data_IF_527702381629
#
_entry.id   IF_527702381629
#
_cell.length_a   1.000
_cell.length_b   1.000
_cell.length_c   1.000
_cell.angle_alpha   90.00
_cell.angle_beta   90.00
_cell.angle_gamma   90.00
#
_symmetry.space_group_name_H-M   'P 1'
#
loop_
_entity.id
_entity.type
_entity.pdbx_description
1 polymer ?
#
# COMPACT_ATOMS: atom_id res chain seq x y z
N UNK A 1 -11.40 19.92 1.34
CA UNK A 1 -11.47 20.73 -0.24
C UNK A 1 -11.48 20.43 -0.61
N UNK A 2 -11.96 19.78 -1.92
CA UNK A 2 -11.81 19.08 -2.80
C UNK A 2 -10.76 19.94 -3.88
N UNK A 3 -9.09 18.57 -4.34
CA UNK A 3 -8.34 19.29 -5.07
C UNK A 3 -8.40 20.15 -6.26
N UNK A 4 -9.81 19.82 -7.15
CA UNK A 4 -11.04 20.80 -8.02
C UNK A 4 -11.13 22.21 -7.21
N UNK A 5 -11.30 22.34 -6.43
CA UNK A 5 -12.19 23.28 -5.60
C UNK A 5 -10.70 24.68 -5.57
N UNK A 6 -9.39 23.45 -4.96
CA UNK A 6 -8.28 24.25 -4.69
C UNK A 6 -7.64 24.77 -6.45
N UNK A 7 -7.64 24.10 -7.53
CA UNK A 7 -7.10 23.92 -8.47
C UNK A 7 -8.32 25.90 -9.07
N UNK A 8 -9.36 25.63 -9.36
CA UNK A 8 -10.60 27.06 -9.60
C UNK A 8 -10.08 27.92 -8.81
N UNK A 9 -10.24 27.76 -7.35
CA UNK A 9 -9.59 29.06 -6.74
C UNK A 9 -8.28 29.61 -7.00
N UNK A 10 -7.00 28.75 -7.31
CA UNK A 10 -5.79 29.00 -7.70
C UNK A 10 -6.18 30.20 -9.14
N UNK A 11 -6.56 29.25 -9.98
CA UNK A 11 -6.79 29.59 -11.57
C UNK A 11 -7.51 30.96 -11.32
N UNK A 12 -8.70 31.12 -10.89
CA UNK A 12 -9.09 32.16 -10.35
C UNK A 12 -8.88 33.53 -10.10
N UNK A 13 -7.97 33.33 -8.56
CA UNK A 13 -7.23 33.96 -8.14
C UNK A 13 -6.04 34.86 -9.15
N UNK A 14 -5.10 33.61 -9.55
CA UNK A 14 -4.28 34.17 -10.83
C UNK A 14 -4.46 34.72 -12.24
N UNK A 15 -6.14 34.61 -12.08
CA UNK A 15 -6.89 35.32 -13.10
C UNK A 15 -7.23 37.16 -12.75
N UNK A 16 -7.74 36.86 -11.40
CA UNK A 16 -8.24 37.75 -11.05
C UNK A 16 -6.45 38.46 -10.51
N UNK A 17 -5.98 38.51 -10.04
CA UNK A 17 -4.29 39.73 -9.69
C UNK A 17 -3.59 39.51 -11.53
N UNK A 18 -3.73 38.74 -12.63
CA UNK A 18 -3.39 39.02 -14.11
C UNK A 18 -4.39 40.41 -14.32
N UNK A 19 -5.60 39.91 -13.89
CA UNK A 19 -6.94 41.18 -14.54
C UNK A 19 -6.39 42.72 -13.37
N UNK A 20 -5.76 42.17 -12.54
CA UNK A 20 -6.18 43.69 -11.39
C UNK A 20 -4.25 44.14 -11.39
N UNK A 21 -3.85 43.33 -12.09
CA UNK A 21 -2.33 44.12 -12.27
C UNK A 21 -2.41 44.79 -13.52
N UNK A 22 -2.87 43.93 -14.55
CA UNK A 22 -3.07 44.88 -15.84
C UNK A 22 -4.11 46.18 -15.85
N UNK A 23 -5.38 45.93 -14.81
CA UNK A 23 -6.06 47.03 -14.47
C UNK A 23 -5.55 48.34 -14.04
N UNK A 24 -4.66 48.15 -13.01
CA UNK A 24 -4.03 49.05 -12.36
C UNK A 24 -2.60 49.96 -12.69
N UNK A 25 -2.26 48.85 -13.24
CA UNK A 25 -0.82 49.87 -13.71
C UNK A 25 -1.09 50.19 -15.23
N UNK A 26 -1.83 49.29 -15.65
CA UNK A 26 -2.59 49.64 -17.02
C UNK A 26 -2.93 51.06 -17.08
N UNK A 27 -3.89 51.10 -16.12
CA UNK A 27 -4.35 52.87 -15.66
C UNK A 27 -3.64 53.84 -15.58
N UNK A 28 -2.71 53.48 -14.60
CA UNK A 28 -1.16 54.57 -14.66
C UNK A 28 -0.75 55.40 -16.15
N UNK A 29 -0.32 54.05 -16.58
CA UNK A 29 -0.43 54.06 -18.22
C UNK A 29 -1.03 54.50 -19.25
N UNK A 30 -2.41 53.97 -19.08
CA UNK A 30 -3.29 54.97 -19.99
C UNK A 30 -3.71 56.19 -19.89
N UNK A 31 -3.30 56.69 -18.42
CA UNK A 31 -3.17 58.56 -17.87
C UNK A 31 -1.95 59.25 -18.47
N UNK A 32 -1.06 57.96 -18.71
CA UNK A 32 0.32 59.05 -19.21
C UNK A 32 0.35 59.03 -20.95
N UNK A 33 -0.35 58.38 -21.50
CA UNK A 33 -1.24 58.26 -23.21
C UNK A 33 -1.17 59.73 -23.93
N UNK A 34 0.02 60.40 -24.45
CA UNK A 34 -0.55 61.90 -25.43
C UNK A 34 -1.61 61.07 -26.12
N UNK A 35 -2.39 62.40 -26.77
CA UNK A 35 -3.78 62.30 -27.26
C UNK A 35 -3.28 62.06 -28.78
N UNK A 36 -1.86 62.20 -29.30
CA UNK A 36 -1.26 61.95 -30.39
C UNK A 36 -0.37 60.51 -30.57
N UNK A 37 -0.39 59.72 -29.86
CA UNK A 37 1.09 58.79 -29.44
C UNK A 37 1.72 58.46 -30.82
N UNK A 38 3.26 58.50 -30.56
CA UNK A 38 4.58 58.22 -31.53
C UNK A 38 4.10 56.59 -31.09
N UNK A 39 4.65 56.25 -32.99
CA UNK A 39 4.52 54.70 -33.35
C UNK A 39 5.71 53.71 -32.76
N UNK A 40 6.50 54.45 -31.56
CA UNK A 40 7.29 53.54 -31.01
C UNK A 40 6.64 53.35 -29.74
N UNK A 41 5.66 54.54 -29.05
CA UNK A 41 5.18 54.34 -27.88
C UNK A 41 3.50 53.23 -27.92
N UNK A 42 2.96 53.19 -28.89
CA UNK A 42 2.25 52.28 -29.48
C UNK A 42 2.88 50.43 -29.74
N UNK A 43 4.20 50.16 -30.09
CA UNK A 43 5.22 49.52 -30.73
C UNK A 43 5.22 48.73 -29.04
N UNK A 44 5.38 49.53 -28.32
CA UNK A 44 5.99 49.28 -26.69
C UNK A 44 4.92 48.86 -25.72
N UNK A 45 3.67 49.81 -25.91
CA UNK A 45 2.71 49.14 -25.22
C UNK A 45 2.45 47.84 -25.71
N UNK A 46 1.75 47.17 -26.79
CA UNK A 46 1.56 46.01 -27.40
C UNK A 46 2.77 44.73 -27.27
N UNK A 47 4.25 45.15 -27.20
CA UNK A 47 5.15 44.42 -26.58
C UNK A 47 4.73 44.18 -25.12
N UNK A 48 4.64 45.09 -24.16
CA UNK A 48 3.75 44.81 -23.07
C UNK A 48 2.85 44.04 -22.44
N UNK A 49 1.92 44.38 -23.63
CA UNK A 49 0.51 43.65 -23.25
C UNK A 49 1.19 42.19 -24.05
N UNK A 50 1.84 41.77 -24.78
CA UNK A 50 1.87 40.56 -25.82
C UNK A 50 3.12 39.48 -24.25
N UNK A 51 3.64 40.52 -23.58
CA UNK A 51 4.36 39.68 -23.07
C UNK A 51 4.01 39.36 -21.64
N UNK A 52 2.61 40.08 -21.03
CA UNK A 52 2.73 40.01 -19.71
C UNK A 52 1.11 38.87 -20.48
N UNK A 53 0.58 38.93 -21.16
CA UNK A 53 -0.24 37.83 -21.72
C UNK A 53 0.37 36.29 -21.82
N UNK A 54 1.41 36.26 -22.54
CA UNK A 54 2.27 34.91 -22.58
C UNK A 54 2.86 34.49 -21.51
N UNK A 55 2.93 35.85 -20.58
CA UNK A 55 3.43 34.93 -18.82
C UNK A 55 2.36 34.67 -18.53
N UNK A 56 1.31 35.12 -18.18
CA UNK A 56 0.39 35.06 -17.69
C UNK A 56 -0.36 33.05 -17.78
N UNK A 57 -0.27 33.16 -19.62
CA UNK A 57 -0.57 31.74 -20.05
C UNK A 57 0.54 30.68 -19.60
N UNK A 58 1.85 30.96 -19.65
CA UNK A 58 2.46 29.93 -19.21
C UNK A 58 2.56 29.71 -17.95
N UNK A 59 2.42 30.77 -16.82
CA UNK A 59 2.10 30.63 -15.28
C UNK A 59 0.64 29.26 -15.23
N UNK A 60 -0.19 29.99 -16.12
CA UNK A 60 -1.34 29.33 -15.92
C UNK A 60 -1.38 27.28 -16.52
N UNK A 61 -0.51 26.92 -17.64
CA UNK A 61 0.18 25.80 -17.70
C UNK A 61 0.67 25.20 -16.74
N UNK A 62 2.19 25.97 -16.67
CA UNK A 62 2.46 25.36 -15.02
C UNK A 62 2.11 24.93 -13.84
N UNK A 63 0.90 25.80 -13.40
CA UNK A 63 -0.02 25.77 -12.08
C UNK A 63 -1.17 24.08 -12.66
N UNK A 64 -1.58 24.13 -13.86
CA UNK A 64 -2.43 23.12 -14.56
C UNK A 64 -1.88 22.11 -14.03
N UNK A 65 -0.58 21.72 -15.19
CA UNK A 65 0.53 20.40 -15.03
C UNK A 65 0.59 20.44 -13.69
N UNK A 66 1.25 21.39 -12.76
CA UNK A 66 1.51 20.72 -11.02
C UNK A 66 0.74 19.99 -10.78
N UNK A 67 -0.88 20.63 -10.55
CA UNK A 67 -2.10 20.51 -9.92
C UNK A 67 -2.87 19.51 -10.31
N UNK A 68 -2.11 19.04 -11.23
CA UNK A 68 -2.58 17.55 -12.40
C UNK A 68 -1.80 16.62 -11.81
N UNK A 69 -0.54 16.70 -11.56
CA UNK A 69 0.62 15.54 -10.88
C UNK A 69 0.01 15.11 -9.43
N UNK A 70 -0.33 16.45 -8.80
CA UNK A 70 -0.31 16.22 -7.34
C UNK A 70 -1.94 15.76 -7.09
N UNK A 71 -3.06 15.95 -8.64
CA UNK A 71 -4.45 15.35 -8.15
C UNK A 71 -4.41 13.92 -8.53
N UNK A 72 -3.70 13.42 -9.58
CA UNK A 72 -3.15 12.07 -9.75
C UNK A 72 -2.29 11.70 -8.94
N UNK A 73 -1.32 12.15 -8.24
CA UNK A 73 -0.87 11.38 -7.01
C UNK A 73 -1.74 10.46 -6.20
N UNK A 74 -2.42 11.57 -5.53
CA UNK A 74 -3.47 11.77 -4.45
C UNK A 74 -4.88 10.84 -4.80
N UNK A 75 -4.79 10.31 -6.13
CA UNK A 75 -6.37 9.76 -6.68
C UNK A 75 -5.42 8.43 -6.76
N UNK A 76 -4.16 8.12 -6.83
CA UNK A 76 -3.86 6.76 -7.22
C UNK A 76 -3.30 6.17 -5.49
N UNK A 77 -3.19 6.84 -4.58
CA UNK A 77 -2.98 6.40 -3.27
C UNK A 77 -4.55 6.17 -2.82
N UNK A 78 -5.43 7.26 -2.82
CA UNK A 78 -7.08 6.93 -2.35
C UNK A 78 -7.53 5.35 -3.18
N UNK A 79 -7.15 5.30 -4.41
CA UNK A 79 -7.78 4.00 -5.43
C UNK A 79 -6.62 2.93 -4.79
N UNK A 80 -5.64 3.06 -4.40
CA UNK A 80 -5.38 1.76 -3.98
C UNK A 80 -5.49 1.42 -2.55
N UNK A 81 -5.96 2.42 -1.35
CA UNK A 81 -6.39 2.41 -0.30
C UNK A 81 -7.88 1.60 -0.49
N UNK A 82 -8.84 2.22 -0.99
CA UNK A 82 -10.18 1.64 -1.63
C UNK A 82 -9.70 -0.09 -1.77
N UNK A 83 -8.93 -0.30 -2.51
CA UNK A 83 -9.06 -1.35 -3.38
C UNK A 83 -8.82 -2.24 -2.17
N UNK A 84 -7.42 -2.26 -1.46
CA UNK A 84 -6.88 -2.81 -0.67
C UNK A 84 -7.97 -3.05 0.52
N UNK A 85 -8.66 -1.99 1.07
CA UNK A 85 -10.09 -2.29 2.01
C UNK A 85 -11.28 -3.26 1.69
N UNK A 86 -11.24 -2.93 0.07
CA UNK A 86 -12.11 -4.04 -0.71
C UNK A 86 -11.57 -5.48 -0.89
N UNK A 87 -10.49 -5.71 -1.05
CA UNK A 87 -10.21 -7.04 -0.94
C UNK A 87 -10.09 -7.50 0.25
N UNK A 88 -9.80 -6.69 1.82
CA UNK A 88 -9.31 -6.64 2.92
C UNK A 88 -11.46 -7.15 3.33
N UNK A 89 -12.09 -6.49 3.30
CA UNK A 89 -13.47 -6.86 3.79
C UNK A 89 -13.70 -8.29 3.25
N UNK A 90 -14.13 -8.47 1.95
CA UNK A 90 -14.54 -9.02 0.90
C UNK A 90 -13.43 -11.11 1.71
N UNK A 91 -12.09 -10.55 1.85
CA UNK A 91 -11.47 -11.79 2.00
C UNK A 91 -11.99 -12.22 3.48
N UNK A 92 -11.64 -11.44 4.31
CA UNK A 92 -11.44 -11.69 5.80
C UNK A 92 -13.09 -11.78 6.46
N UNK A 93 -14.37 -11.41 5.62
CA UNK A 93 -15.38 -11.30 6.46
C UNK A 93 -16.37 -12.43 5.45
N UNK A 94 -15.41 -12.81 4.46
CA UNK A 94 -16.10 -14.11 4.05
C UNK A 94 -16.47 -14.88 4.89
N UNK A 95 -17.70 -16.07 5.19
CA UNK A 95 -17.76 -17.21 5.44
C UNK A 95 -16.99 -18.20 5.25
N UNK A 96 -16.23 -18.14 4.02
CA UNK A 96 -14.87 -19.27 3.69
C UNK A 96 -13.95 -19.01 4.67
N UNK A 97 -13.46 -17.79 4.54
CA UNK A 97 -12.58 -17.13 5.51
C UNK A 97 -12.65 -17.61 6.99
N UNK A 98 -13.95 -17.69 7.32
CA UNK A 98 -13.52 -17.68 8.77
C UNK A 98 -14.02 -19.05 8.92
N UNK A 99 -14.69 -20.04 8.39
CA UNK A 99 -14.87 -21.31 8.15
C UNK A 99 -13.15 -21.96 8.51
N UNK A 100 -12.98 -21.68 7.03
CA UNK A 100 -11.52 -22.05 6.98
C UNK A 100 -10.15 -21.71 8.06
N UNK A 101 -10.15 -20.74 8.49
CA UNK A 101 -9.62 -20.44 10.30
C UNK A 101 -10.21 -20.93 11.33
N UNK A 102 -11.84 -21.64 11.45
CA UNK A 102 -11.88 -22.84 12.22
C UNK A 102 -11.73 -23.89 12.33
N UNK A 103 -11.78 -24.70 11.08
CA UNK A 103 -11.29 -25.76 10.84
C UNK A 103 -9.81 -26.12 11.46
N UNK A 104 -9.24 -24.98 10.78
CA UNK A 104 -7.13 -24.86 10.96
C UNK A 104 -6.78 -25.26 12.24
N UNK A 105 -7.60 -24.41 13.07
CA UNK A 105 -7.86 -24.23 14.89
C UNK A 105 -8.05 -25.51 15.28
N UNK A 106 -8.81 -26.33 14.99
CA UNK A 106 -9.31 -28.06 14.94
C UNK A 106 -8.21 -28.65 15.61
N UNK A 107 -7.26 -28.52 14.10
CA UNK A 107 -6.24 -29.30 14.06
C UNK A 107 -4.78 -28.94 14.51
N UNK A 108 -4.18 -27.58 14.05
CA UNK A 108 -3.34 -27.03 14.38
C UNK A 108 -3.88 -25.65 15.67
N UNK A 109 -3.63 -25.92 16.62
CA UNK A 109 -4.07 -25.05 17.56
C UNK A 109 -2.88 -23.65 17.69
N UNK A 110 -3.55 -22.76 17.92
CA UNK A 110 -2.42 -21.48 17.84
C UNK A 110 -1.23 -21.81 18.69
N UNK A 111 -0.16 -20.92 18.92
CA UNK A 111 0.82 -20.72 19.35
C UNK A 111 1.87 -22.02 19.75
N UNK A 112 1.80 -22.81 18.72
CA UNK A 112 2.56 -24.09 18.57
C UNK A 112 3.17 -24.35 17.18
N UNK A 113 3.99 -24.79 17.49
CA UNK A 113 5.34 -25.04 16.60
C UNK A 113 4.49 -26.40 15.28
N UNK A 114 4.28 -25.81 14.08
CA UNK A 114 3.62 -26.83 13.19
C UNK A 114 4.72 -27.49 12.17
N UNK A 115 4.82 -28.58 12.22
CA UNK A 115 5.95 -29.02 11.54
C UNK A 115 5.22 -30.37 10.44
N UNK A 116 5.95 -30.02 9.04
CA UNK A 116 5.01 -30.26 7.78
C UNK A 116 5.23 -31.74 7.33
N UNK A 117 5.76 -33.02 8.62
CA UNK A 117 5.48 -34.05 8.77
C UNK A 117 4.36 -33.95 9.35
N UNK A 118 3.82 -33.27 10.55
CA UNK A 118 2.11 -33.53 10.96
C UNK A 118 1.26 -33.26 9.54
N UNK A 119 1.59 -31.66 9.11
CA UNK A 119 0.69 -31.44 8.16
C UNK A 119 0.24 -32.38 6.99
N UNK A 120 1.11 -33.35 6.68
CA UNK A 120 1.15 -34.22 5.55
C UNK A 120 0.33 -35.36 5.98
N UNK A 121 0.63 -35.87 7.42
CA UNK A 121 -0.43 -36.71 8.21
C UNK A 121 -1.64 -36.11 8.40
N UNK A 122 -1.99 -35.09 8.60
CA UNK A 122 -3.08 -34.87 8.96
C UNK A 122 -3.66 -34.71 7.72
N UNK A 123 -3.70 -34.08 6.32
CA UNK A 123 -3.83 -33.88 5.21
C UNK A 123 -3.87 -35.91 4.53
N UNK A 124 -3.05 -36.36 4.59
CA UNK A 124 -3.72 -37.95 4.47
C UNK A 124 -4.38 -38.77 5.35
N UNK A 125 -4.86 -38.40 6.23
CA UNK A 125 -5.56 -38.92 7.54
C UNK A 125 -6.80 -39.41 6.51
N UNK A 126 -7.59 -40.62 7.45
CA UNK A 126 -8.94 -41.10 7.43
C UNK A 126 -10.23 -39.88 7.31
N UNK A 127 -9.33 -39.28 8.73
CA UNK A 127 -10.71 -38.75 9.51
C UNK A 127 -10.58 -36.85 8.47
N UNK A 128 -11.59 -36.75 7.86
CA UNK A 128 -12.87 -35.38 7.01
C UNK A 128 -11.79 -34.46 8.11
N UNK A 129 -12.06 -34.07 9.43
CA UNK A 129 -11.67 -33.16 10.64
C UNK A 129 -10.39 -33.12 10.39
N UNK A 130 -9.06 -33.82 9.98
CA UNK A 130 -7.64 -33.67 9.67
C UNK A 130 -8.01 -33.19 8.58
N UNK A 131 -8.16 -33.89 7.47
CA UNK A 131 -7.69 -33.39 6.14
C UNK A 131 -8.59 -31.96 5.67
N UNK A 132 -9.52 -31.92 6.42
CA UNK A 132 -9.65 -29.98 6.15
C UNK A 132 -10.02 -28.83 6.74
N UNK A 133 -8.82 -29.48 8.04
CA UNK A 133 -7.92 -28.44 8.86
C UNK A 133 -6.28 -28.41 8.14
N UNK A 134 -6.03 -29.49 7.56
CA UNK A 134 -4.61 -29.48 6.68
C UNK A 134 -4.76 -28.62 5.27
N UNK A 135 -5.82 -28.84 4.69
CA UNK A 135 -6.46 -27.93 3.60
C UNK A 135 -6.52 -26.13 3.64
N UNK A 136 -7.40 -26.29 4.78
CA UNK A 136 -7.52 -24.56 5.50
C UNK A 136 -6.12 -24.51 6.17
N UNK A 137 -5.01 -24.70 6.35
CA UNK A 137 -4.10 -24.42 6.89
C UNK A 137 -3.20 -23.88 5.53
N UNK A 138 -3.63 -24.70 4.98
CA UNK A 138 -2.63 -24.27 3.12
C UNK A 138 -3.08 -22.93 3.01
N UNK A 139 -4.42 -23.25 2.70
CA UNK A 139 -5.52 -22.18 2.25
C UNK A 139 -5.03 -20.59 2.88
N UNK A 140 -5.05 -20.60 3.97
CA UNK A 140 -4.47 -19.48 4.80
C UNK A 140 -3.27 -18.62 4.88
N UNK A 141 -2.43 -19.68 4.64
CA UNK A 141 -0.82 -19.48 3.94
C UNK A 141 -0.96 -19.06 3.06
N UNK A 142 -1.71 -19.57 1.80
CA UNK A 142 -1.87 -18.97 0.29
C UNK A 142 -2.21 -17.82 0.27
N UNK A 143 -3.26 -17.49 1.25
CA UNK A 143 -4.12 -16.69 1.07
C UNK A 143 -2.76 -15.34 1.37
N UNK A 144 -2.36 -15.13 2.63
CA UNK A 144 -1.59 -13.95 2.75
C UNK A 144 0.02 -14.33 2.01
N UNK A 145 -0.02 -14.58 1.50
CA UNK A 145 1.09 -15.18 0.28
C UNK A 145 0.52 -14.13 -0.85
N UNK A 146 -0.23 -14.28 -1.44
CA UNK A 146 -1.70 -13.46 -1.99
C UNK A 146 -1.44 -11.99 -2.05
N UNK A 147 -1.59 -11.61 -0.63
CA UNK A 147 -1.72 -10.08 -0.46
C UNK A 147 0.19 -9.87 -0.31
N UNK A 148 0.94 -10.76 0.24
CA UNK A 148 2.14 -10.35 0.52
C UNK A 148 2.76 -10.44 -1.14
N UNK A 149 2.44 -10.57 -2.26
CA UNK A 149 2.55 -10.97 -3.67
C UNK A 149 1.80 -9.15 -3.79
N UNK A 150 0.15 -8.60 -3.87
CA UNK A 150 -0.06 -7.27 -3.79
C UNK A 150 0.58 -6.51 -3.38
N UNK A 151 1.27 -6.87 -1.97
CA UNK A 151 2.00 -5.70 -1.26
C UNK A 151 3.39 -5.30 -2.56
N UNK A 152 4.03 -6.41 -2.95
CA UNK A 152 5.10 -6.45 -3.65
C UNK A 152 5.32 -5.70 -5.10
N UNK A 153 3.81 -5.97 -5.50
CA UNK A 153 3.64 -5.48 -6.75
C UNK A 153 3.36 -3.47 -6.41
N UNK A 154 3.13 -3.29 -5.15
CA UNK A 154 2.27 -1.80 -4.85
C UNK A 154 0.85 -1.77 -5.14
N UNK A 155 0.28 -2.81 -5.49
CA UNK A 155 -1.19 -2.62 -5.98
C UNK A 155 -1.83 -2.68 -4.23
N UNK A 156 -1.50 -3.26 -3.21
CA UNK A 156 -1.94 -2.91 -2.61
C UNK A 156 -1.20 -1.83 -1.15
N UNK A 157 -1.98 -1.27 -0.18
CA UNK A 157 -1.44 -0.40 0.72
C UNK A 157 -0.94 -1.01 1.45
N UNK A 158 0.46 -1.15 1.76
CA UNK A 158 1.53 -1.72 3.01
C UNK A 158 1.13 -1.13 4.38
N UNK A 159 0.80 0.21 4.49
CA UNK A 159 1.08 0.50 5.75
C UNK A 159 -0.36 0.10 6.58
N UNK A 160 -1.66 0.09 5.49
CA UNK A 160 -2.92 -0.04 5.89
C UNK A 160 -2.91 -1.51 6.00
N UNK A 161 -2.51 -2.13 5.15
CA UNK A 161 -2.38 -3.88 6.00
C UNK A 161 -1.73 -4.09 7.59
N UNK A 162 -0.28 -3.56 7.24
CA UNK A 162 0.19 -3.49 8.39
C UNK A 162 -0.22 -3.09 9.78
N UNK A 163 -0.97 -2.00 9.94
CA UNK A 163 -1.42 -1.54 10.93
C UNK A 163 -3.31 -2.94 11.30
N UNK A 164 -3.52 -3.23 10.34
CA UNK A 164 -4.95 -3.87 10.21
C UNK A 164 -4.86 -5.56 10.70
N UNK A 165 -3.47 -5.99 10.25
CA UNK A 165 -3.52 -7.67 9.79
C UNK A 165 -2.22 -8.52 10.22
N UNK A 166 -1.36 -7.17 10.44
CA UNK A 166 0.28 -7.75 11.16
C UNK A 166 0.10 -8.74 12.24
N UNK A 167 -0.69 -8.64 13.38
CA UNK A 167 -0.42 -9.80 13.98
C UNK A 167 -1.26 -10.60 14.50
N UNK A 168 -2.15 -11.30 13.06
CA UNK A 168 -2.73 -12.36 12.43
C UNK A 168 -1.89 -13.09 12.05
N UNK A 169 -1.32 -12.26 10.82
CA UNK A 169 -0.12 -12.85 9.68
C UNK A 169 1.06 -13.25 10.68
N UNK A 170 1.78 -12.39 11.59
CA UNK A 170 2.76 -12.99 12.08
C UNK A 170 2.57 -14.01 12.94
N UNK A 171 1.78 -14.25 13.92
CA UNK A 171 1.09 -15.59 14.43
C UNK A 171 0.52 -16.17 13.86
N UNK A 172 0.33 -16.73 12.77
CA UNK A 172 0.07 -17.47 11.55
C UNK A 172 1.71 -18.33 10.99
N UNK A 173 2.42 -17.30 11.07
CA UNK A 173 3.34 -17.86 10.09
C UNK A 173 4.49 -17.84 11.62
N UNK A 174 4.22 -17.44 12.66
CA UNK A 174 5.39 -18.29 13.51
C UNK A 174 5.04 -19.58 13.56
N UNK A 175 3.41 -20.01 13.88
CA UNK A 175 3.13 -21.25 14.28
C UNK A 175 3.39 -21.57 13.11
N UNK A 176 3.36 -21.41 12.13
CA UNK A 176 4.11 -22.54 10.65
C UNK A 176 5.45 -22.44 10.14
N UNK A 177 6.01 -21.62 11.02
CA UNK A 177 7.71 -21.19 10.75
C UNK A 177 8.63 -22.55 10.27
N UNK A 178 7.97 -23.26 10.86
CA UNK A 178 9.08 -24.50 10.81
C UNK A 178 8.90 -25.61 9.57
N UNK A 179 7.34 -25.95 9.60
CA UNK A 179 6.75 -26.21 7.93
C UNK A 179 7.34 -25.44 6.32
N UNK A 180 7.07 -24.08 6.62
CA UNK A 180 7.58 -22.85 5.97
C UNK A 180 9.16 -23.54 5.65
N UNK A 181 9.81 -23.37 6.72
CA UNK A 181 11.45 -23.59 6.42
C UNK A 181 11.55 -24.89 5.48
N UNK A 182 11.07 -26.31 6.04
CA UNK A 182 10.84 -27.50 5.25
C UNK A 182 10.29 -26.94 4.37
N UNK A 183 9.70 -26.51 3.72
CA UNK A 183 8.76 -26.73 2.31
C UNK A 183 9.75 -25.73 1.19
N UNK A 184 10.09 -24.81 2.10
CA UNK A 184 11.45 -23.92 1.38
C UNK A 184 12.95 -24.96 1.16
N UNK A 185 13.12 -25.79 1.89
CA UNK A 185 14.42 -26.49 1.32
C UNK A 185 14.17 -27.53 0.21
N UNK A 186 12.65 -27.69 -0.19
CA UNK A 186 12.21 -29.13 -1.14
C UNK A 186 12.23 -27.17 -2.47
N UNK A 187 11.49 -26.37 -2.09
CA UNK A 187 11.31 -25.36 -3.13
C UNK A 187 11.52 -24.08 -3.00
N UNK A 188 12.54 -23.26 -2.85
CA UNK A 188 13.10 -21.95 -2.31
C UNK A 188 11.84 -20.65 -2.69
N UNK A 189 10.82 -21.37 -3.47
CA UNK A 189 9.90 -20.37 -4.28
C UNK A 189 8.60 -20.20 -3.17
N UNK A 190 8.31 -21.66 -2.61
CA UNK A 190 7.30 -21.66 -1.50
C UNK A 190 7.15 -20.39 -0.61
N UNK A 191 5.97 -20.14 -0.77
CA UNK A 191 5.95 -19.04 0.42
C UNK A 191 7.05 -17.73 0.64
N UNK A 192 7.53 -17.66 -0.69
CA UNK A 192 8.56 -16.34 -0.99
C UNK A 192 8.11 -14.92 -0.18
N UNK A 193 7.11 -14.65 -1.01
CA UNK A 193 6.63 -13.35 -0.92
C UNK A 193 6.32 -12.85 0.90
N UNK A 194 5.55 -14.40 1.24
CA UNK A 194 4.93 -13.87 2.58
C UNK A 194 5.83 -14.01 3.55
N UNK A 195 7.30 -14.89 3.30
CA UNK A 195 8.13 -15.18 4.31
C UNK A 195 8.99 -13.68 4.25
N UNK A 196 9.90 -13.26 3.04
CA UNK A 196 9.94 -11.86 3.36
C UNK A 196 9.05 -10.44 3.49
N UNK A 197 7.90 -10.71 3.52
CA UNK A 197 6.81 -9.84 4.22
C UNK A 197 6.87 -9.87 6.26
N UNK A 198 7.03 -11.43 6.11
CA UNK A 198 6.85 -12.02 8.11
C UNK A 198 8.30 -11.30 8.54
N UNK A 199 9.61 -11.55 8.16
CA UNK A 199 10.77 -11.18 8.06
C UNK A 199 10.93 -9.40 8.14
N UNK A 200 10.41 -8.70 7.22
CA UNK A 200 10.16 -7.67 7.43
C UNK A 200 9.61 -7.23 8.75
N UNK A 201 7.90 -7.80 9.03
CA UNK A 201 6.82 -7.26 9.68
C UNK A 201 7.10 -7.42 11.30
N UNK A 202 7.77 -8.78 10.96
CA UNK A 202 8.17 -9.11 12.85
C UNK A 202 9.19 -8.47 13.71
N UNK A 203 8.23 -8.16 14.87
CA UNK A 203 9.41 -7.62 16.36
C UNK A 203 10.57 -8.31 15.84
N UNK A 204 11.93 -7.96 16.06
CA UNK A 204 13.38 -8.52 16.09
C UNK A 204 13.72 -8.62 17.33
N UNK A 205 12.83 -7.85 18.82
CA UNK A 205 13.53 -8.49 20.00
C UNK A 205 11.56 -9.80 20.49
N UNK A 206 12.74 -10.23 21.14
CA UNK A 206 11.89 -11.49 22.10
C UNK A 206 10.31 -11.04 22.59
N UNK A 207 9.61 -11.05 22.07
CA UNK A 207 7.99 -10.64 22.31
C UNK A 207 7.56 -12.10 22.99
N UNK A 208 6.81 -12.09 23.85
CA UNK A 208 6.04 -12.69 24.32
C UNK A 208 4.31 -12.73 24.38
N UNK A 209 3.53 -13.81 23.93
CA UNK A 209 2.11 -13.13 23.91
C UNK A 209 1.20 -13.60 25.37
N UNK A 210 0.40 -13.31 25.15
CA UNK A 210 -0.89 -13.11 26.72
C UNK A 210 -0.73 -14.36 27.38
N UNK A 211 -0.12 -15.74 26.82
CA UNK A 211 -0.31 -16.85 27.35
C UNK A 211 1.27 -17.30 27.90
N UNK A 212 2.24 -16.11 27.93
CA UNK A 212 3.77 -16.51 28.24
C UNK A 212 4.50 -17.01 27.51
N UNK A 213 4.28 -17.34 26.17
CA UNK A 213 4.70 -18.08 25.03
C UNK A 213 5.53 -17.15 24.20
N UNK A 214 7.19 -17.52 23.89
CA UNK A 214 7.81 -16.40 22.97
C UNK A 214 6.95 -16.46 21.80
N UNK A 215 6.67 -15.24 20.87
CA UNK A 215 5.91 -14.89 19.61
C UNK A 215 6.49 -14.26 18.40
N UNK A 216 6.43 -14.48 17.11
CA UNK A 216 7.22 -13.59 16.18
C UNK A 216 8.76 -14.27 16.15
N UNK A 217 8.86 -15.22 16.08
CA UNK A 217 10.35 -16.25 16.30
C UNK A 217 10.73 -16.01 14.61
N UNK A 218 11.94 -15.85 14.45
CA UNK A 218 12.29 -16.21 13.17
C UNK A 218 12.24 -17.34 12.50
N UNK A 219 12.21 -17.54 10.87
CA UNK A 219 11.79 -18.67 10.42
C UNK A 219 13.39 -19.80 10.61
N UNK A 220 13.43 -21.03 10.74
CA UNK A 220 14.54 -21.50 11.33
C UNK A 220 15.46 -21.43 9.72
N UNK A 221 17.00 -21.43 9.90
CA UNK A 221 17.77 -21.28 8.83
C UNK A 221 18.10 -22.89 8.72
N UNK A 222 18.06 -23.60 7.28
CA UNK A 222 18.39 -24.99 7.24
C UNK A 222 19.62 -25.45 8.60
N UNK A 223 20.35 -25.03 9.12
CA UNK A 223 21.07 -25.44 10.43
C UNK A 223 20.20 -25.82 10.96
N UNK A 224 19.66 -24.63 11.18
CA UNK A 224 18.60 -24.32 13.07
C UNK A 224 17.35 -26.08 12.80
N UNK A 225 16.89 -25.40 11.46
CA UNK A 225 16.03 -26.48 11.14
C UNK A 225 16.61 -28.12 11.23
N UNK A 226 17.79 -28.39 10.71
CA UNK A 226 18.42 -29.84 11.05
C UNK A 226 18.06 -30.08 12.86
N UNK A 227 18.44 -29.14 13.33
CA UNK A 227 18.59 -29.40 14.84
C UNK A 227 17.40 -29.58 15.25
N UNK A 228 16.35 -28.84 15.19
CA UNK A 228 14.98 -28.99 15.47
C UNK A 228 14.33 -30.16 15.69
N UNK A 229 14.79 -30.66 14.25
CA UNK A 229 14.32 -32.34 13.86
C UNK A 229 14.64 -33.08 14.40
N UNK A 230 16.38 -32.94 14.78
CA UNK A 230 16.76 -34.06 15.57
C UNK A 230 16.47 -34.38 16.92
N UNK A 231 16.44 -32.84 17.40
CA UNK A 231 15.30 -32.86 18.66
C UNK A 231 14.16 -33.36 19.32
N UNK A 232 13.34 -33.84 18.27
CA UNK A 232 12.12 -34.37 18.37
C UNK A 232 11.57 -35.92 18.55
#
# INVERSE_FOLDING_TARGET
>A
MSATLIAVSVILSFAALSVSLLAGEFGLLLDQIPDDPSEDYKILVNLFGITAATATAAAGVVVALWTYKKTSEAARIAQRKQHTITILFETRLSDYFQTTNKLRKQVFPTDRDIYLEDWKKARSSADVTQREGADALQQVLNYYEFLAVGIYQEDLDKELLEKTIRGIMCNLVDDARIMISELRENDPHSLEHLATLYEEWRRKETTTNYAGAETERPIPSSRELAQLLSSR
#
